data_IF_190363740302
#
_entry.id   IF_190363740302
#
_cell.length_a   1.000
_cell.length_b   1.000
_cell.length_c   1.000
_cell.angle_alpha   90.00
_cell.angle_beta   90.00
_cell.angle_gamma   90.00
#
_symmetry.space_group_name_H-M   'P 1'
#
loop_
_entity.id
_entity.type
_entity.pdbx_description
1 polymer ?
#
# COMPACT_ATOMS: atom_id res chain seq x y z
N UNK A 1 -9.86 -1.87 -31.68
CA UNK A 1 -9.43 -1.31 -30.62
C UNK A 1 -10.76 -0.88 -30.08
N UNK A 2 -10.64 -0.95 -28.79
CA UNK A 2 -11.09 -0.17 -27.63
C UNK A 2 -11.13 -0.86 -26.55
N UNK A 3 -9.83 -0.96 -25.69
CA UNK A 3 -9.51 -0.74 -24.83
C UNK A 3 -9.30 0.82 -24.17
N UNK A 4 -9.93 1.35 -23.42
CA UNK A 4 -9.10 2.46 -22.81
C UNK A 4 -10.50 3.79 -22.29
N UNK A 5 -11.85 3.05 -22.05
CA UNK A 5 -12.79 3.81 -21.14
C UNK A 5 -13.12 3.77 -19.74
N UNK A 6 -12.27 3.22 -19.56
CA UNK A 6 -11.90 3.03 -17.85
C UNK A 6 -10.79 3.45 -16.92
N UNK A 7 -10.54 4.29 -17.56
CA UNK A 7 -9.24 4.58 -16.67
C UNK A 7 -9.09 5.20 -15.22
N UNK A 8 -10.60 5.14 -14.37
CA UNK A 8 -10.80 5.71 -13.13
C UNK A 8 -9.97 4.42 -12.24
N UNK A 9 -8.82 5.00 -11.95
CA UNK A 9 -8.16 4.75 -10.76
C UNK A 9 -8.12 3.50 -9.78
N UNK A 10 -7.29 2.82 -11.08
CA UNK A 10 -7.25 1.34 -10.62
C UNK A 10 -5.72 1.44 -9.21
N UNK A 11 -4.90 2.52 -9.61
CA UNK A 11 -3.86 2.71 -8.60
C UNK A 11 -4.04 3.09 -6.86
N UNK A 12 -5.20 3.90 -6.33
CA UNK A 12 -5.30 4.23 -5.39
C UNK A 12 -6.20 3.01 -4.62
N UNK A 13 -7.03 1.98 -4.95
CA UNK A 13 -7.75 0.76 -5.02
C UNK A 13 -6.71 -0.03 -5.06
N UNK A 14 -5.93 -0.89 -5.45
CA UNK A 14 -5.01 -1.17 -5.57
C UNK A 14 -3.88 -0.79 -4.62
N UNK A 15 -2.93 0.06 -4.14
CA UNK A 15 -2.61 0.83 -3.05
C UNK A 15 -3.16 0.11 -1.70
N UNK A 16 -4.52 0.71 -1.98
CA UNK A 16 -5.05 0.18 -0.68
C UNK A 16 -5.34 -1.15 -0.02
N UNK A 17 -5.46 -2.35 -0.96
CA UNK A 17 -5.58 -3.55 -0.69
C UNK A 17 -4.23 -4.09 -0.84
N UNK A 18 -3.39 -3.46 -1.21
CA UNK A 18 -2.11 -3.68 -0.67
C UNK A 18 -1.77 -3.78 0.90
N UNK A 19 -1.66 -2.73 0.90
CA UNK A 19 -1.27 -1.93 2.38
C UNK A 19 -2.63 -2.80 3.55
N UNK A 20 -3.54 -2.90 3.22
CA UNK A 20 -4.38 -3.75 3.96
C UNK A 20 -3.88 -5.58 4.20
N UNK A 21 -3.41 -6.32 2.74
CA UNK A 21 -2.68 -7.32 2.80
C UNK A 21 -1.64 -7.54 3.49
N UNK A 22 -0.39 -6.83 4.23
CA UNK A 22 0.49 -6.41 4.76
C UNK A 22 0.66 -7.27 5.83
N UNK A 23 1.31 -8.10 6.13
CA UNK A 23 1.63 -8.90 7.46
C UNK A 23 2.24 -7.98 8.21
N UNK A 24 2.21 -7.82 9.55
CA UNK A 24 2.95 -7.03 10.69
C UNK A 24 4.59 -8.07 10.97
N UNK A 25 4.41 -8.99 10.36
CA UNK A 25 5.89 -9.52 10.56
C UNK A 25 6.37 -9.47 9.46
N UNK A 26 6.18 -9.06 8.02
CA UNK A 26 6.84 -8.27 6.80
C UNK A 26 7.12 -7.30 7.16
N UNK A 27 6.15 -6.21 7.48
CA UNK A 27 6.23 -4.64 8.00
C UNK A 27 7.39 -4.59 9.18
N UNK A 28 7.75 -5.55 9.64
CA UNK A 28 8.58 -5.90 10.91
C UNK A 28 10.03 -5.84 10.74
N UNK A 29 9.94 -6.26 9.69
CA UNK A 29 11.14 -6.93 8.67
C UNK A 29 11.78 -5.68 8.02
N UNK A 30 11.10 -4.92 7.67
CA UNK A 30 11.43 -3.72 6.84
C UNK A 30 11.47 -2.84 7.81
N UNK A 31 11.85 -2.73 9.33
CA UNK A 31 12.37 -1.85 10.32
C UNK A 31 11.59 -1.01 10.73
N UNK A 32 9.87 -0.75 10.74
CA UNK A 32 8.90 -0.47 11.12
C UNK A 32 8.24 -0.69 12.17
N UNK A 33 7.68 0.34 12.89
CA UNK A 33 6.92 0.02 14.11
C UNK A 33 5.51 -0.47 13.33
N UNK A 34 4.68 -1.01 14.46
CA UNK A 34 3.44 -1.36 14.65
C UNK A 34 2.48 -0.28 14.43
N UNK A 35 2.46 0.50 15.33
CA UNK A 35 1.85 2.54 15.20
C UNK A 35 1.72 2.60 13.42
N UNK A 36 3.01 2.47 12.57
CA UNK A 36 2.47 3.14 11.35
C UNK A 36 2.07 2.54 10.37
N UNK A 37 2.30 1.05 10.68
CA UNK A 37 1.31 -0.41 10.01
C UNK A 37 0.15 -0.10 10.24
N UNK A 38 -0.69 0.18 11.90
CA UNK A 38 -1.96 0.27 12.02
C UNK A 38 -2.25 2.07 11.03
N UNK A 39 -1.78 3.12 11.60
CA UNK A 39 -1.84 4.33 10.66
C UNK A 39 -2.28 4.09 9.21
N UNK A 40 -1.38 3.38 8.75
CA UNK A 40 -2.05 2.96 6.89
C UNK A 40 -2.57 2.61 6.77
N UNK A 41 -2.98 1.60 7.30
CA UNK A 41 -4.54 0.21 7.49
C UNK A 41 -5.43 1.06 7.98
N UNK A 42 -5.66 2.36 8.73
CA UNK A 42 -7.00 3.15 8.62
C UNK A 42 -7.01 4.20 8.10
N UNK A 43 -5.80 4.37 7.57
CA UNK A 43 -6.25 5.32 5.98
C UNK A 43 -6.97 4.38 5.10
N UNK A 44 -6.16 3.63 4.71
CA UNK A 44 -6.61 2.60 3.84
C UNK A 44 -8.16 2.16 3.47
N UNK A 45 -8.57 2.22 4.58
CA UNK A 45 -10.05 1.73 4.97
C UNK A 45 -11.00 2.51 5.09
N UNK A 46 -10.22 3.84 5.42
CA UNK A 46 -10.68 5.58 4.93
C UNK A 46 -11.08 5.66 3.80
N UNK A 47 -12.75 5.44 3.49
CA UNK A 47 -12.61 5.74 1.74
C UNK A 47 -12.42 7.24 1.28
N UNK A 48 -11.87 7.74 1.85
CA UNK A 48 -11.44 9.23 1.68
C UNK A 48 -9.89 8.81 0.93
N UNK A 49 -9.62 10.29 0.35
CA UNK A 49 -8.07 10.37 0.01
C UNK A 49 -7.14 10.52 0.77
N UNK A 50 -5.84 9.76 0.67
CA UNK A 50 -4.95 9.52 1.75
C UNK A 50 -3.22 9.69 1.14
N UNK A 51 -2.67 10.56 1.34
CA UNK A 51 -1.30 10.54 1.09
C UNK A 51 -0.42 10.02 1.69
N UNK A 52 0.00 9.06 1.44
CA UNK A 52 1.47 8.48 1.28
C UNK A 52 2.87 9.57 1.97
N UNK A 53 3.19 9.71 2.72
CA UNK A 53 4.45 10.59 3.24
C UNK A 53 5.58 9.49 2.17
N UNK A 54 6.69 10.48 1.46
CA UNK A 54 7.52 9.64 1.04
C UNK A 54 7.89 8.55 1.59
N UNK A 55 8.32 8.36 2.54
CA UNK A 55 8.89 7.45 3.55
C UNK A 55 8.22 5.95 3.51
N UNK A 56 6.87 6.06 3.44
CA UNK A 56 5.86 5.12 3.46
C UNK A 56 5.79 4.42 2.07
N UNK A 57 6.11 5.14 1.37
CA UNK A 57 5.75 5.22 -0.51
C UNK A 57 7.12 4.16 -0.78
N UNK A 58 8.46 4.81 -0.75
CA UNK A 58 9.42 4.18 -0.74
C UNK A 58 9.48 2.69 -0.23
N UNK A 59 9.21 2.37 0.90
CA UNK A 59 8.73 1.40 1.74
C UNK A 59 7.78 0.46 1.61
N UNK A 60 6.57 1.08 0.97
CA UNK A 60 5.41 0.02 0.46
C UNK A 60 6.18 -0.47 -1.08
N UNK A 61 6.94 0.18 -1.85
CA UNK A 61 7.82 -0.36 -2.77
C UNK A 61 8.66 -1.29 -2.46
N UNK A 62 9.18 -1.10 -1.72
CA UNK A 62 10.39 -2.28 -1.33
C UNK A 62 9.53 -3.40 -0.73
N UNK A 63 8.26 -3.33 -0.05
CA UNK A 63 7.62 -4.76 0.52
C UNK A 63 7.21 -5.36 -0.80
N UNK A 64 6.65 -4.71 -1.92
CA UNK A 64 6.06 -4.98 -3.25
C UNK A 64 7.46 -5.47 -4.15
N UNK A 65 8.49 -5.34 -4.25
CA UNK A 65 9.86 -6.39 -4.61
C UNK A 65 10.23 -7.23 -3.72
N UNK A 66 9.36 -7.26 -2.66
CA UNK A 66 10.32 -8.48 -1.22
C UNK A 66 8.89 -9.81 -2.12
N UNK A 67 7.78 -8.97 -2.18
CA UNK A 67 6.39 -10.81 -2.33
C UNK A 67 6.53 -10.97 -3.81
N UNK A 68 6.83 -9.87 -4.77
CA UNK A 68 7.13 -10.28 -6.10
C UNK A 68 8.11 -10.78 -6.82
N UNK A 69 9.16 -11.05 -5.81
CA UNK A 69 10.49 -12.32 -5.55
C UNK A 69 10.02 -13.57 -4.88
N UNK A 70 9.31 -13.90 -4.35
CA UNK A 70 9.23 -14.82 -3.40
C UNK A 70 8.22 -15.84 -4.02
#
# INVERSE_FOLDING_TARGET
MLHDTYGINCNLSDRRQKILSISYSDWKKLGFSKGTLHYMKKNAKADTPFTLNAHNKERLDKWEKLVANG
#
